data_IF_371709493501
#
_entry.id   IF_371709493501
#
_cell.length_a   1.000
_cell.length_b   1.000
_cell.length_c   1.000
_cell.angle_alpha   90.00
_cell.angle_beta   90.00
_cell.angle_gamma   90.00
#
_symmetry.space_group_name_H-M   'P 1'
#
loop_
_entity.id
_entity.type
_entity.pdbx_description
1 polymer ?
#
# COMPACT_ATOMS: atom_id res chain seq x y z
N UNK A 1 -0.11 -0.39 5.84
CA UNK A 1 -1.02 -0.38 4.47
C UNK A 1 -1.53 1.39 4.15
N UNK A 2 -1.34 1.54 2.72
CA UNK A 2 -1.69 2.94 2.56
C UNK A 2 -1.57 2.60 0.95
N UNK A 3 -2.54 3.72 0.83
CA UNK A 3 -2.90 3.85 -1.11
C UNK A 3 -1.99 5.67 -1.36
N UNK A 4 -0.83 5.35 -1.94
CA UNK A 4 -0.75 7.00 -2.87
C UNK A 4 -1.17 7.35 -4.04
N UNK A 5 -2.26 8.09 -3.88
CA UNK A 5 -2.72 8.30 -5.57
C UNK A 5 -2.53 10.08 -5.79
N UNK A 6 -3.06 10.18 -7.17
CA UNK A 6 -2.93 11.49 -7.84
C UNK A 6 -1.42 11.68 -8.75
N UNK A 7 -0.94 10.14 -9.27
CA UNK A 7 -0.11 10.19 -10.59
C UNK A 7 -1.08 10.56 -11.71
N UNK A 8 0.09 10.57 -12.70
CA UNK A 8 -0.56 10.44 -14.17
C UNK A 8 -1.11 9.09 -14.61
N UNK A 9 -2.11 9.10 -15.21
CA UNK A 9 -3.37 7.88 -15.81
C UNK A 9 -1.85 7.02 -16.49
N UNK A 10 -1.46 5.97 -16.51
CA UNK A 10 -0.26 5.06 -17.34
C UNK A 10 -1.11 4.05 -17.46
N UNK A 11 -1.92 3.14 -18.68
CA UNK A 11 -2.62 2.38 -18.58
C UNK A 11 -3.83 2.57 -18.01
N UNK A 12 -4.52 1.59 -17.32
CA UNK A 12 -5.45 1.71 -15.96
C UNK A 12 -5.06 2.00 -14.36
N UNK A 13 -3.82 2.82 -14.48
CA UNK A 13 -3.06 2.75 -13.31
C UNK A 13 -3.37 4.45 -12.69
N UNK A 14 -3.44 4.97 -11.71
CA UNK A 14 -3.23 6.36 -11.23
C UNK A 14 -2.95 5.78 -9.87
N UNK A 15 -3.00 4.92 -9.11
CA UNK A 15 -2.62 4.74 -7.46
C UNK A 15 -1.31 4.02 -7.65
N UNK A 16 -0.51 4.24 -5.91
CA UNK A 16 0.08 2.84 -5.82
C UNK A 16 -0.40 2.17 -4.41
N UNK A 17 -0.94 0.75 -4.07
CA UNK A 17 -1.10 0.39 -3.07
C UNK A 17 0.08 0.14 -2.45
N UNK A 18 0.30 0.35 -1.47
CA UNK A 18 1.56 -0.19 -0.79
C UNK A 18 1.72 -0.10 0.75
N UNK A 19 2.80 -1.79 0.86
CA UNK A 19 2.82 -2.14 1.98
C UNK A 19 4.38 -2.52 2.33
N UNK A 20 4.45 -1.58 3.37
CA UNK A 20 5.82 -1.78 4.19
C UNK A 20 5.70 -2.72 5.38
N UNK A 21 6.89 -3.69 5.57
CA UNK A 21 7.25 -4.39 6.69
C UNK A 21 7.77 -3.19 7.70
N UNK A 22 7.08 -3.48 8.42
CA UNK A 22 7.75 -2.39 10.26
C UNK A 22 9.01 -2.50 10.48
N UNK A 23 9.58 -3.97 10.65
CA UNK A 23 10.57 -4.73 10.84
C UNK A 23 11.57 -4.33 9.87
N UNK A 24 11.88 -5.20 8.86
CA UNK A 24 12.51 -5.09 7.45
C UNK A 24 12.84 -3.74 6.54
N UNK A 25 11.85 -2.57 7.18
CA UNK A 25 11.20 -1.72 6.19
C UNK A 25 11.12 -2.23 4.60
N UNK A 26 11.27 -3.76 4.27
CA UNK A 26 10.96 -4.37 2.66
C UNK A 26 9.58 -3.21 1.93
N UNK A 27 9.11 -2.82 1.27
CA UNK A 27 7.77 -1.94 0.58
C UNK A 27 7.54 -3.20 -0.72
N UNK A 28 6.16 -3.55 -0.41
CA UNK A 28 5.31 -4.23 -1.76
C UNK A 28 4.83 -2.64 -2.44
N UNK A 29 5.22 -2.23 -3.64
CA UNK A 29 4.85 -1.09 -4.32
C UNK A 29 3.65 -1.92 -5.29
N UNK A 30 2.47 -1.73 -5.15
CA UNK A 30 1.20 -2.48 -6.63
C UNK A 30 0.89 -0.94 -7.18
N UNK A 31 0.90 -1.52 -8.51
CA UNK A 31 0.11 -0.07 -8.99
C UNK A 31 -1.69 -0.92 -9.48
N UNK A 32 -2.11 0.41 -8.75
CA UNK A 32 -3.87 0.94 -9.01
C UNK A 32 -4.48 1.34 -10.01
N UNK A 33 -5.57 0.44 -10.04
CA UNK A 33 -6.69 2.19 -10.71
C UNK A 33 -6.89 3.13 -9.49
N UNK A 34 -7.21 4.40 -9.72
CA UNK A 34 -7.45 5.29 -8.71
C UNK A 34 -8.67 5.01 -7.96
N UNK A 35 -9.63 4.47 -8.73
CA UNK A 35 -11.31 3.91 -7.91
C UNK A 35 -10.76 1.91 -7.57
N UNK A 36 -9.65 1.90 -6.27
CA UNK A 36 -9.52 0.69 -6.29
C UNK A 36 -10.33 -0.06 -5.07
N UNK A 37 -11.52 -1.19 -5.48
CA UNK A 37 -12.38 -1.20 -4.76
C UNK A 37 -11.59 -2.48 -3.61
N UNK A 38 -12.79 -2.26 -2.49
CA UNK A 38 -11.68 -2.92 -0.96
C UNK A 38 -11.73 -4.85 -1.49
N UNK A 39 -12.51 -5.14 -2.40
CA UNK A 39 -12.54 -6.24 -2.75
C UNK A 39 -10.86 -6.27 -3.63
N UNK A 40 -10.67 -5.76 -4.32
CA UNK A 40 -9.56 -5.64 -5.19
C UNK A 40 -8.27 -5.20 -4.44
N UNK A 41 -8.22 -4.35 -3.35
CA UNK A 41 -7.54 -4.16 -2.89
C UNK A 41 -6.89 -5.70 -1.71
N UNK A 42 -8.06 -6.47 -1.50
CA UNK A 42 -8.06 -7.80 -0.80
C UNK A 42 -7.35 -9.04 -1.87
N UNK A 43 -7.37 -9.19 -2.64
CA UNK A 43 -7.02 -9.75 -4.44
C UNK A 43 -5.58 -9.30 -4.03
N UNK A 44 -5.17 -8.05 -4.40
CA UNK A 44 -4.04 -7.86 -4.51
C UNK A 44 -3.01 -7.83 -3.19
N UNK A 45 -3.58 -7.50 -2.26
CA UNK A 45 -2.85 -8.11 -0.53
C UNK A 45 -2.53 -9.30 -0.37
N UNK A 46 -3.49 -10.03 -0.68
CA UNK A 46 -3.23 -11.64 -0.74
C UNK A 46 -1.65 -12.07 -1.70
N UNK A 47 -1.97 -11.58 -3.27
CA UNK A 47 -1.49 -12.34 -4.10
C UNK A 47 -0.02 -11.60 -4.35
N UNK A 48 0.19 -10.57 -3.48
CA UNK A 48 1.69 -9.61 -3.74
C UNK A 48 2.65 -10.00 -2.14
N UNK A 49 1.50 -9.67 -1.38
CA UNK A 49 2.23 -10.14 0.11
C UNK A 49 1.81 -11.45 0.67
N UNK A 50 1.15 -11.55 1.14
CA UNK A 50 0.28 -13.13 1.73
C UNK A 50 1.04 -14.36 1.15
N UNK A 51 1.27 -14.17 -0.24
CA UNK A 51 2.04 -15.07 -0.79
C UNK A 51 3.05 -15.71 -0.76
N UNK A 52 4.07 -14.50 -0.66
CA UNK A 52 5.17 -14.31 -0.49
C UNK A 52 5.70 -14.43 0.60
N UNK A 53 4.73 -13.87 1.69
CA UNK A 53 5.58 -13.27 3.15
C UNK A 53 4.52 -13.98 4.09
N UNK A 54 3.66 -14.88 3.89
CA UNK A 54 2.65 -14.99 4.80
C UNK A 54 1.90 -14.00 5.41
N UNK A 55 1.08 -14.61 6.61
CA UNK A 55 -0.21 -13.22 7.43
C UNK A 55 0.73 -13.12 8.47
N UNK A 56 0.84 -11.53 8.03
CA UNK A 56 1.44 -10.83 9.11
C UNK A 56 0.66 -11.03 10.31
N UNK A 57 2.03 -10.75 11.92
CA UNK A 57 0.90 -10.91 13.10
C UNK A 57 -0.12 -9.39 13.22
N UNK A 58 0.81 -8.34 13.11
CA UNK A 58 -0.20 -7.16 12.52
C UNK A 58 -0.16 -6.42 11.74
N UNK A 59 -1.35 -5.58 11.11
CA UNK A 59 -1.44 -5.00 10.22
C UNK A 59 -1.94 -3.55 10.69
N UNK A 60 -0.83 -2.15 10.30
CA UNK A 60 -1.47 -0.62 10.46
C UNK A 60 -2.01 -0.65 9.37
N UNK A 61 -3.01 0.13 9.28
CA UNK A 61 -3.41 1.16 7.90
C UNK A 61 -3.87 2.25 8.70
N UNK A 62 -4.34 3.26 7.53
CA UNK A 62 -5.17 4.35 8.11
C UNK A 62 -6.74 3.82 8.40
N UNK A 63 -7.26 4.77 8.17
CA UNK A 63 -9.05 4.81 8.54
C UNK A 63 -9.56 4.72 7.36
N UNK A 64 -9.00 4.19 5.99
CA UNK A 64 -9.61 4.17 4.87
C UNK A 64 -10.61 2.89 4.82
N UNK A 65 -12.00 3.21 4.44
CA UNK A 65 -13.26 1.93 4.28
C UNK A 65 -12.79 0.53 3.45
N UNK A 66 -11.65 0.82 2.81
CA UNK A 66 -11.57 -0.43 1.90
C UNK A 66 -10.58 -1.39 2.91
N UNK A 67 -10.12 -0.92 4.14
CA UNK A 67 -9.28 -1.62 5.34
C UNK A 67 -10.31 -1.89 6.31
N UNK A 68 -11.50 -1.06 6.63
CA UNK A 68 -12.24 -1.31 7.73
C UNK A 68 -13.36 -1.40 8.10
N UNK A 69 -13.93 -2.53 7.15
CA UNK A 69 -14.86 -3.15 6.99
C UNK A 69 -15.06 -4.44 8.25
N UNK A 70 -16.13 -4.66 8.99
CA UNK A 70 -16.58 -5.30 9.94
C UNK A 70 -16.02 -6.80 9.30
N UNK A 71 -16.31 -7.10 8.43
CA UNK A 71 -15.87 -8.80 7.95
C UNK A 71 -14.49 -8.75 7.92
N UNK A 72 -13.51 -7.73 6.97
CA UNK A 72 -12.09 -7.30 7.34
C UNK A 72 -11.88 -7.98 8.00
N UNK A 73 -11.85 -7.24 9.81
CA UNK A 73 -11.58 -7.03 11.16
C UNK A 73 -11.84 -8.77 11.50
N UNK A 74 -12.91 -8.86 11.63
CA UNK A 74 -13.17 -10.58 12.17
C UNK A 74 -12.19 -11.76 11.31
N UNK A 75 -12.39 -11.59 9.78
CA UNK A 75 -11.74 -12.21 9.02
C UNK A 75 -10.05 -12.52 9.73
N UNK A 76 -9.52 -11.29 10.05
CA UNK A 76 -8.64 -11.11 10.30
C UNK A 76 -7.96 -11.94 11.61
N UNK A 77 -8.69 -11.64 12.58
CA UNK A 77 -8.43 -11.72 13.65
C UNK A 77 -9.14 -13.51 13.90
N UNK A 78 -9.78 -13.80 13.08
CA UNK A 78 -9.98 -15.53 13.00
C UNK A 78 -8.37 -16.21 12.08
N UNK A 79 -7.68 -15.33 11.24
CA UNK A 79 -6.76 -16.10 10.86
C UNK A 79 -5.44 -15.50 11.84
N UNK A 80 -5.67 -15.05 13.00
CA UNK A 80 -4.85 -14.50 14.09
C UNK A 80 -3.65 -13.32 13.75
N UNK A 81 -4.13 -12.63 12.79
CA UNK A 81 -3.57 -11.24 12.37
C UNK A 81 -4.32 -10.19 13.01
N UNK A 82 -3.89 -9.26 13.70
CA UNK A 82 -4.37 -7.78 14.66
C UNK A 82 -4.61 -6.97 13.35
N UNK A 83 -5.86 -6.31 13.14
CA UNK A 83 -5.67 -5.19 12.37
C UNK A 83 -5.85 -3.90 13.20
N UNK A 84 -5.13 -2.83 13.20
CA UNK A 84 -4.25 -1.57 13.57
C UNK A 84 -4.77 -0.29 12.92
N UNK A 85 -6.18 0.53 12.80
CA UNK A 85 -5.93 1.47 12.45
C UNK A 85 -5.56 2.90 12.97
N UNK A 86 -4.68 3.64 12.43
CA UNK A 86 -3.81 4.16 12.64
C UNK A 86 -5.26 5.74 13.14
N UNK A 87 -5.02 6.65 13.89
CA UNK A 87 -5.69 8.14 13.96
C UNK A 87 -4.94 9.25 13.25
N UNK A 88 -6.06 10.34 13.04
CA UNK A 88 -5.38 11.24 12.07
C UNK A 88 -3.91 12.12 12.86
N UNK A 89 -3.45 11.77 14.03
CA UNK A 89 -2.72 12.65 14.59
C UNK A 89 -1.58 11.25 15.50
N UNK A 90 -1.53 10.30 14.63
CA UNK A 90 -0.43 9.14 15.21
C UNK A 90 0.76 9.10 13.93
N UNK A 91 1.95 9.74 14.35
CA UNK A 91 3.51 9.92 13.61
C UNK A 91 3.55 8.47 14.19
N UNK A 92 3.68 7.83 14.99
CA UNK A 92 4.67 6.62 15.24
C UNK A 92 4.36 5.45 14.43
N UNK A 93 2.82 5.44 14.51
CA UNK A 93 2.49 3.78 13.40
C UNK A 93 2.88 4.16 12.05
N UNK A 94 2.15 5.72 11.68
CA UNK A 94 2.40 5.66 9.99
C UNK A 94 3.26 6.49 9.75
N UNK A 95 4.20 6.97 10.27
CA UNK A 95 5.31 7.78 9.87
C UNK A 95 6.61 6.66 9.09
N UNK A 96 6.53 5.56 9.27
CA UNK A 96 7.12 4.60 8.39
C UNK A 96 6.70 4.60 6.99
N UNK A 97 5.67 4.15 6.65
CA UNK A 97 4.66 4.66 5.62
C UNK A 97 4.73 5.99 4.98
N UNK A 98 4.73 6.92 5.54
CA UNK A 98 4.91 7.96 5.20
C UNK A 98 6.28 8.43 4.47
N UNK A 99 7.21 7.90 5.66
CA UNK A 99 8.93 8.17 4.98
C UNK A 99 9.13 7.53 3.87
N UNK A 100 8.56 5.70 3.61
CA UNK A 100 8.50 5.10 2.73
C UNK A 100 8.01 5.75 1.59
N UNK A 101 6.62 6.62 1.40
CA UNK A 101 5.95 7.10 0.33
C UNK A 101 6.79 8.22 -0.01
N UNK A 102 7.40 8.95 1.00
CA UNK A 102 8.03 10.38 0.23
C UNK A 102 9.49 10.30 -0.38
N UNK A 103 10.03 8.76 0.39
CA UNK A 103 11.19 8.30 -0.90
C UNK A 103 10.55 7.64 -2.25
N UNK A 104 9.57 6.70 -1.86
CA UNK A 104 8.89 6.23 -3.54
C UNK A 104 8.75 7.64 -4.62
N UNK A 105 8.05 8.94 -4.07
CA UNK A 105 7.79 9.85 -4.73
C UNK A 105 9.15 10.85 -5.44
N UNK A 106 10.15 10.87 -4.08
CA UNK A 106 11.81 11.43 -4.50
C UNK A 106 11.89 10.53 -5.92
N UNK A 107 12.25 9.19 -5.65
CA UNK A 107 12.63 8.55 -6.60
C UNK A 107 12.28 9.00 -7.71
N UNK A 108 10.49 8.66 -7.84
CA UNK A 108 10.09 8.70 -9.19
C UNK A 108 10.46 10.42 -9.75
N UNK A 109 10.34 10.93 -8.92
CA UNK A 109 10.65 12.61 -9.56
C UNK A 109 12.02 12.37 -10.53
N UNK A 110 13.35 11.30 -9.50
CA UNK A 110 14.59 11.67 -10.57
C UNK A 110 14.48 10.29 -12.05
N UNK A 111 13.68 9.89 -11.93
CA UNK A 111 13.90 8.95 -12.58
C UNK A 111 12.49 8.44 -13.68
N UNK A 112 11.36 9.29 -13.36
CA UNK A 112 10.42 9.29 -14.69
C UNK A 112 10.48 10.43 -15.70
N UNK A 113 10.20 9.81 -16.93
CA UNK A 113 10.48 10.73 -18.42
C UNK A 113 9.80 11.66 -18.19
N UNK A 114 10.02 12.78 -19.15
CA UNK A 114 9.48 14.02 -19.07
C UNK A 114 7.61 14.10 -19.75
N UNK A 115 7.26 12.74 -20.37
CA UNK A 115 5.89 11.93 -19.92
C UNK A 115 5.57 11.66 -19.15
N UNK A 116 5.66 11.28 -18.06
CA UNK A 116 5.39 10.89 -16.90
C UNK A 116 4.66 9.47 -16.89
N UNK A 117 5.28 8.55 -18.22
CA UNK A 117 4.24 7.82 -18.64
C UNK A 117 4.96 6.16 -18.35
N UNK A 118 5.88 6.56 -17.60
CA UNK A 118 6.66 5.05 -17.49
C UNK A 118 7.23 4.88 -15.93
N UNK A 119 6.37 5.85 -14.93
CA UNK A 119 6.33 5.31 -13.23
C UNK A 119 6.04 3.61 -12.91
N UNK A 120 5.03 3.30 -13.82
CA UNK A 120 4.56 1.44 -13.65
C UNK A 120 6.03 1.03 -13.62
N UNK A 121 6.56 0.96 -15.09
CA UNK A 121 7.87 -0.02 -15.08
C UNK A 121 8.98 0.67 -14.47
N UNK A 122 8.99 1.04 -13.53
CA UNK A 122 9.52 1.94 -12.39
C UNK A 122 9.52 0.90 -11.03
N UNK A 123 8.56 0.42 -10.89
CA UNK A 123 7.54 -0.25 -9.56
C UNK A 123 8.68 -1.52 -8.88
N UNK A 124 9.30 -1.93 -10.03
CA UNK A 124 9.79 -3.49 -10.00
C UNK A 124 11.25 -2.85 -9.65
N UNK A 125 11.76 -1.73 -9.77
CA UNK A 125 12.99 -1.47 -9.62
C UNK A 125 13.38 -0.81 -8.22
N UNK A 126 12.11 0.09 -8.00
CA UNK A 126 12.29 1.08 -6.84
C UNK A 126 12.39 0.04 -5.21
#
# INVERSE_FOLDING_TARGET
MDFITGFPKVRDFKSIFVVVDRFSKYAVFIPTPDACLAEEAAKLFFSNVVKHFGLPRDIVSDRDARFTGKFWVELFKLLGSELKFSTANHPQTDGQIERINALLEEYLRHYVTATQKNWVDLMDTA
#
